data_IF_957933637951
#
_entry.id   IF_957933637951
#
_cell.length_a   1.000
_cell.length_b   1.000
_cell.length_c   1.000
_cell.angle_alpha   90.00
_cell.angle_beta   90.00
_cell.angle_gamma   90.00
#
_symmetry.space_group_name_H-M   'P 1'
#
loop_
_entity.id
_entity.type
_entity.pdbx_description
1 polymer ?
#
# COMPACT_ATOMS: atom_id res chain seq x y z
N UNK A 1 -25.60 -37.93 20.06
CA UNK A 1 -25.50 -36.47 19.22
C UNK A 1 -24.49 -35.77 19.78
N UNK A 2 -23.67 -35.66 21.51
CA UNK A 2 -22.75 -35.45 21.91
C UNK A 2 -21.76 -35.67 21.17
N UNK A 3 -20.83 -36.58 20.69
CA UNK A 3 -19.41 -37.33 20.59
C UNK A 3 -18.91 -36.15 18.87
N UNK A 4 -19.86 -35.21 18.31
CA UNK A 4 -19.57 -34.71 17.45
C UNK A 4 -19.06 -33.24 17.91
N UNK A 5 -19.77 -33.11 19.18
CA UNK A 5 -19.61 -31.54 19.37
C UNK A 5 -18.36 -31.72 19.91
N UNK A 6 -18.26 -32.45 20.91
CA UNK A 6 -16.59 -32.98 21.59
C UNK A 6 -15.11 -32.70 20.61
N UNK A 7 -15.25 -33.46 19.70
CA UNK A 7 -14.55 -33.57 18.57
C UNK A 7 -14.26 -32.21 18.12
N UNK A 8 -15.52 -31.74 17.16
CA UNK A 8 -15.23 -30.40 16.70
C UNK A 8 -14.68 -28.98 17.60
N UNK A 9 -15.39 -29.15 19.26
CA UNK A 9 -14.03 -28.76 19.66
C UNK A 9 -12.78 -28.43 19.99
N UNK A 10 -12.48 -29.61 20.36
CA UNK A 10 -10.89 -30.41 20.06
C UNK A 10 -9.94 -29.85 19.17
N UNK A 11 -10.82 -30.21 17.37
CA UNK A 11 -10.45 -29.66 16.14
C UNK A 11 -10.00 -28.02 16.48
N UNK A 12 -11.17 -27.45 16.84
CA UNK A 12 -10.52 -25.88 16.94
C UNK A 12 -9.76 -25.33 17.96
N UNK A 13 -9.69 -25.96 18.93
CA UNK A 13 -8.74 -25.88 20.02
C UNK A 13 -6.99 -26.14 19.59
N UNK A 14 -6.63 -27.19 18.74
CA UNK A 14 -5.74 -27.61 18.15
C UNK A 14 -5.05 -26.51 16.80
N UNK A 15 -6.06 -26.00 16.46
CA UNK A 15 -5.95 -24.62 15.19
C UNK A 15 -5.83 -23.79 15.65
N UNK A 16 -6.49 -23.00 17.05
CA UNK A 16 -6.29 -21.91 17.72
C UNK A 16 -4.58 -22.14 18.35
N UNK A 17 -4.23 -23.09 19.15
CA UNK A 17 -3.43 -23.54 19.48
C UNK A 17 -2.10 -22.95 18.37
N UNK A 18 -2.25 -23.44 17.34
CA UNK A 18 -1.08 -23.82 16.40
C UNK A 18 -1.55 -22.66 15.40
N UNK A 19 -2.50 -21.23 15.58
CA UNK A 19 -2.53 -20.49 14.64
C UNK A 19 -2.09 -19.53 13.98
N UNK A 20 -0.89 -19.37 15.23
CA UNK A 20 0.32 -18.00 15.17
C UNK A 20 1.40 -18.91 14.28
N UNK A 21 1.60 -20.25 14.13
CA UNK A 21 2.47 -21.39 13.37
C UNK A 21 1.93 -21.17 11.93
N UNK A 22 0.39 -20.79 11.58
CA UNK A 22 0.20 -21.45 10.25
C UNK A 22 -0.49 -23.06 10.43
N UNK A 23 -0.93 -23.61 11.41
CA UNK A 23 -1.08 -24.84 11.29
C UNK A 23 -2.13 -25.38 10.43
N UNK A 24 -2.56 -24.57 9.78
CA UNK A 24 -3.58 -24.94 8.90
C UNK A 24 -3.29 -25.28 7.20
N UNK A 25 -1.58 -24.83 7.66
CA UNK A 25 -1.50 -24.75 5.85
C UNK A 25 -1.28 -25.85 5.43
N UNK A 26 -0.87 -26.90 6.15
CA UNK A 26 -1.04 -28.38 5.73
C UNK A 26 -2.59 -28.66 5.19
N UNK A 27 -3.53 -28.57 5.51
CA UNK A 27 -4.75 -28.45 4.64
C UNK A 27 -4.90 -27.44 3.66
N UNK A 28 -4.27 -26.49 3.41
CA UNK A 28 -4.25 -25.68 2.32
C UNK A 28 -3.70 -26.51 0.95
N UNK A 29 -2.26 -27.04 1.29
CA UNK A 29 -1.76 -27.84 0.07
C UNK A 29 -2.72 -28.82 -0.05
N UNK A 30 -3.28 -30.07 0.72
CA UNK A 30 -3.94 -30.55 0.45
C UNK A 30 -5.52 -30.85 -0.66
N UNK A 31 -5.65 -29.34 -0.97
CA UNK A 31 -6.76 -28.99 -1.57
C UNK A 31 -6.28 -28.92 -3.04
N UNK A 32 -7.02 -29.20 -3.98
CA UNK A 32 -6.76 -29.17 -5.36
C UNK A 32 -6.84 -27.29 -5.30
N UNK A 33 -6.81 -27.61 -6.72
CA UNK A 33 -6.67 -26.23 -7.27
C UNK A 33 -7.96 -25.14 -7.26
N UNK A 34 -9.16 -26.14 -7.82
CA UNK A 34 -10.47 -25.02 -7.93
C UNK A 34 -11.26 -24.61 -6.31
N UNK A 35 -10.59 -25.48 -5.40
CA UNK A 35 -11.03 -25.91 -3.92
C UNK A 35 -10.20 -24.73 -2.86
N UNK A 36 -8.91 -24.33 -3.74
CA UNK A 36 -7.98 -23.34 -3.33
C UNK A 36 -8.09 -21.70 -3.45
N UNK A 37 -8.82 -21.86 -4.71
CA UNK A 37 -8.83 -20.40 -5.41
C UNK A 37 -10.39 -19.94 -4.83
N UNK A 38 -10.95 -21.05 -4.48
CA UNK A 38 -12.49 -20.45 -3.77
C UNK A 38 -12.32 -20.26 -2.69
N UNK A 39 -11.51 -20.89 -1.83
CA UNK A 39 -10.81 -20.37 -0.76
C UNK A 39 -10.15 -19.27 -0.32
N UNK A 40 -9.22 -18.71 -1.05
CA UNK A 40 -8.90 -17.62 -1.44
C UNK A 40 -9.58 -16.62 -2.23
N UNK A 41 -10.42 -16.80 -2.93
CA UNK A 41 -11.40 -15.61 -3.43
C UNK A 41 -12.41 -14.92 -2.29
N UNK A 42 -13.00 -15.95 -1.50
CA UNK A 42 -13.72 -15.20 -0.16
C UNK A 42 -12.95 -14.21 0.22
N UNK A 43 -11.49 -14.93 0.67
CA UNK A 43 -10.57 -14.76 2.11
C UNK A 43 -10.00 -12.70 1.21
N UNK A 44 -9.94 -12.91 -0.34
CA UNK A 44 -9.89 -11.53 -0.81
C UNK A 44 -10.95 -10.61 -0.86
N UNK A 45 -12.03 -11.31 -1.09
CA UNK A 45 -13.44 -10.26 -0.74
C UNK A 45 -13.34 -9.78 0.60
N UNK A 46 -12.96 -10.31 1.79
CA UNK A 46 -12.97 -9.92 3.10
C UNK A 46 -11.78 -8.92 3.18
N UNK A 47 -11.31 -9.04 2.81
CA UNK A 47 -9.88 -8.05 2.50
C UNK A 47 -10.13 -6.56 1.91
N UNK A 48 -11.02 -6.73 0.52
CA UNK A 48 -11.84 -5.76 -0.40
C UNK A 48 -12.63 -4.98 0.65
N UNK A 49 -13.31 -5.54 1.35
CA UNK A 49 -14.50 -5.01 2.14
C UNK A 49 -13.87 -4.15 3.52
N UNK A 50 -12.64 -4.72 3.99
CA UNK A 50 -11.65 -4.01 4.97
C UNK A 50 -11.16 -2.65 4.46
N UNK A 51 -10.44 -3.22 3.19
CA UNK A 51 -9.83 -1.69 2.19
C UNK A 51 -10.65 -0.97 1.69
N UNK A 52 -12.16 -1.62 1.68
CA UNK A 52 -12.95 -0.39 1.45
C UNK A 52 -13.74 0.51 2.12
N UNK A 53 -13.84 -0.35 3.49
CA UNK A 53 -14.14 0.87 4.62
C UNK A 53 -13.43 2.01 5.18
N UNK A 54 -11.72 1.01 4.88
CA UNK A 54 -10.64 2.07 5.21
C UNK A 54 -10.46 3.65 4.05
N UNK A 55 -10.47 3.46 2.95
CA UNK A 55 -10.41 3.97 1.90
C UNK A 55 -11.56 4.89 1.73
N UNK A 56 -13.41 4.71 2.41
CA UNK A 56 -13.95 5.00 2.53
C UNK A 56 -14.14 6.41 3.52
N UNK A 57 -13.25 6.00 4.63
CA UNK A 57 -13.24 7.30 5.73
C UNK A 57 -11.84 7.83 5.04
N UNK A 58 -11.26 7.60 4.23
CA UNK A 58 -9.86 8.36 4.31
C UNK A 58 -11.16 9.23 3.14
N UNK A 59 -11.77 8.63 2.20
CA UNK A 59 -12.77 9.54 1.58
C UNK A 59 -13.18 11.02 2.17
N UNK A 60 -14.34 10.48 3.45
CA UNK A 60 -14.90 11.27 4.51
C UNK A 60 -13.66 12.37 4.78
N UNK A 61 -12.56 12.03 5.41
CA UNK A 61 -11.87 12.95 6.03
C UNK A 61 -10.78 14.03 5.26
N UNK A 62 -11.36 13.24 3.40
CA UNK A 62 -10.49 14.44 2.79
C UNK A 62 -12.06 14.83 1.81
N UNK A 63 -12.82 15.39 3.14
CA UNK A 63 -13.68 16.45 2.22
C UNK A 63 -14.47 15.86 1.27
N UNK A 64 -14.78 14.61 0.74
CA UNK A 64 -15.52 13.72 -0.18
C UNK A 64 -14.55 14.04 -1.29
N UNK A 65 -13.51 14.22 -1.63
CA UNK A 65 -12.43 14.34 -2.64
C UNK A 65 -11.61 13.48 -3.35
N UNK A 66 -11.98 12.88 -4.25
CA UNK A 66 -11.36 12.11 -4.83
C UNK A 66 -9.84 11.52 -5.12
N UNK A 67 -9.46 13.28 -5.41
CA UNK A 67 -7.89 13.76 -5.95
C UNK A 67 -7.24 13.23 -4.74
N UNK A 68 -7.91 14.35 -3.29
CA UNK A 68 -7.15 13.82 -2.11
C UNK A 68 -7.35 13.14 -1.07
N UNK A 69 -8.14 11.70 -1.57
CA UNK A 69 -8.14 10.41 -1.46
C UNK A 69 -7.07 9.52 -1.96
N UNK A 70 -6.84 10.06 -3.06
CA UNK A 70 -5.73 9.55 -4.34
C UNK A 70 -4.54 9.88 -3.30
N UNK A 71 -4.42 11.20 -3.07
CA UNK A 71 -3.09 11.85 -2.65
C UNK A 71 -2.56 11.02 -1.31
N UNK A 72 -3.53 11.21 -0.14
CA UNK A 72 -3.50 10.88 1.06
C UNK A 72 -3.07 9.01 0.94
N UNK A 73 -3.89 8.08 0.29
CA UNK A 73 -3.53 6.57 -0.08
C UNK A 73 -2.26 6.61 -0.83
N UNK A 74 -1.40 7.28 -1.85
CA UNK A 74 -0.36 7.83 -2.24
C UNK A 74 0.86 7.85 -1.86
N UNK A 75 1.09 8.37 -0.60
CA UNK A 75 1.65 8.77 0.71
C UNK A 75 1.64 7.97 1.79
N UNK A 76 0.31 7.36 1.63
CA UNK A 76 0.58 6.37 3.03
C UNK A 76 1.24 5.19 2.79
N UNK A 77 1.19 4.82 1.11
CA UNK A 77 1.87 3.42 0.67
C UNK A 77 3.51 3.89 -0.09
N UNK A 78 3.83 4.90 -0.12
CA UNK A 78 4.89 5.43 -0.78
C UNK A 78 6.36 4.94 0.35
N UNK A 79 6.35 5.19 1.27
CA UNK A 79 7.40 4.91 2.38
C UNK A 79 6.98 3.78 2.62
N UNK A 80 8.06 3.45 3.86
CA UNK A 80 8.13 2.05 4.67
C UNK A 80 7.19 1.57 5.68
N UNK A 81 6.05 0.70 6.25
CA UNK A 81 5.55 0.37 6.88
C UNK A 81 5.51 1.24 7.92
N UNK A 82 6.99 1.51 8.75
CA UNK A 82 6.75 2.49 10.11
C UNK A 82 6.81 4.16 9.87
N UNK A 83 6.83 4.13 8.94
CA UNK A 83 6.16 5.42 8.26
C UNK A 83 4.62 5.76 7.88
N UNK A 84 4.06 5.34 7.60
CA UNK A 84 2.22 5.50 6.91
C UNK A 84 1.55 6.17 8.01
N UNK A 85 1.64 6.68 8.92
CA UNK A 85 0.77 7.55 9.61
C UNK A 85 1.57 8.95 9.16
N UNK A 86 2.72 8.83 9.65
CA UNK A 86 3.52 9.94 9.27
C UNK A 86 3.72 10.26 7.91
N UNK A 87 3.70 9.68 6.66
CA UNK A 87 3.12 9.83 5.53
C UNK A 87 1.53 10.84 5.31
N UNK A 88 0.71 9.84 6.12
CA UNK A 88 -0.80 9.95 6.03
C UNK A 88 -1.02 11.71 6.64
N UNK A 89 -0.43 11.87 7.81
CA UNK A 89 -0.63 13.35 8.08
C UNK A 89 0.50 14.54 7.37
N UNK A 90 1.58 13.77 6.88
CA UNK A 90 2.14 14.84 5.62
C UNK A 90 1.25 14.99 4.66
N UNK A 91 0.49 14.33 4.26
CA UNK A 91 -0.86 14.69 3.40
C UNK A 91 -1.90 15.20 3.36
N UNK A 92 -2.53 15.26 4.97
CA UNK A 92 -3.41 16.02 5.36
C UNK A 92 -2.70 17.50 5.39
N UNK A 93 -1.38 17.48 6.08
CA UNK A 93 -1.12 19.20 6.09
C UNK A 93 -0.84 19.63 4.75
N UNK A 94 -0.11 19.21 3.95
CA UNK A 94 0.18 19.29 2.74
C UNK A 94 -0.76 18.84 2.00
N UNK A 95 -1.70 19.43 1.83
CA UNK A 95 -3.18 18.95 0.81
C UNK A 95 -2.57 18.88 -0.70
N UNK A 96 -3.50 17.90 -1.57
CA UNK A 96 -3.21 18.04 -2.64
C UNK A 96 -3.70 19.29 -3.69
N UNK A 97 -4.58 19.90 -2.80
CA UNK A 97 -5.18 21.43 -3.62
C UNK A 97 -3.38 22.51 -3.42
N UNK A 98 -3.14 22.28 -2.56
CA UNK A 98 -1.67 23.18 -2.02
C UNK A 98 -0.46 22.85 -3.19
N UNK A 99 -0.25 21.72 -3.28
CA UNK A 99 0.20 21.16 -4.35
C UNK A 99 -0.16 21.30 -5.64
N UNK A 100 -1.50 21.72 -6.04
CA UNK A 100 -1.50 21.57 -7.46
C UNK A 100 -1.31 23.56 -7.12
N UNK A 101 -1.45 24.05 -6.24
CA UNK A 101 -1.40 25.80 -6.59
C UNK A 101 0.24 25.98 -7.24
N UNK A 102 1.21 25.01 -6.44
CA UNK A 102 2.59 25.45 -6.89
C UNK A 102 3.21 24.03 -7.63
N UNK A 103 2.31 23.53 -8.09
CA UNK A 103 3.12 22.37 -8.88
C UNK A 103 3.77 22.47 -10.42
N UNK A 104 3.76 24.17 -10.73
CA UNK A 104 4.15 24.93 -11.77
C UNK A 104 5.84 25.27 -12.04
N UNK A 105 6.60 24.98 -10.35
CA UNK A 105 7.63 24.59 -9.93
C UNK A 105 8.19 23.39 -9.36
N UNK A 106 8.40 22.26 -9.27
CA UNK A 106 9.29 21.89 -8.59
C UNK A 106 9.86 21.58 -7.12
N UNK A 107 10.71 23.02 -7.33
CA UNK A 107 11.58 23.28 -5.92
C UNK A 107 10.42 24.01 -5.22
N UNK A 108 9.07 24.73 -5.62
CA UNK A 108 8.26 24.81 -4.82
C UNK A 108 6.63 23.71 -4.43
N UNK A 109 7.08 22.84 -4.64
CA UNK A 109 6.66 21.22 -4.21
C UNK A 109 7.37 21.12 -2.94
N UNK A 110 8.87 20.80 -4.05
CA UNK A 110 9.64 20.13 -2.96
C UNK A 110 9.74 20.69 -1.51
N UNK A 111 9.16 22.29 -0.99
CA UNK A 111 9.55 23.59 -0.08
C UNK A 111 8.16 23.48 0.54
N UNK A 112 7.39 22.84 0.15
CA UNK A 112 5.93 22.69 0.41
C UNK A 112 6.01 21.45 1.32
N UNK A 113 6.20 20.24 1.01
CA UNK A 113 6.71 19.09 1.25
C UNK A 113 7.93 18.57 1.97
N UNK A 114 8.72 18.94 1.72
CA UNK A 114 9.97 19.03 3.22
C UNK A 114 9.71 19.95 3.95
N UNK A 115 9.12 21.36 4.16
CA UNK A 115 8.91 22.15 4.78
C UNK A 115 7.95 21.75 6.07
N UNK A 116 6.95 20.93 5.26
CA UNK A 116 5.57 20.34 5.98
C UNK A 116 6.06 19.22 6.90
N UNK A 117 7.02 18.42 6.56
CA UNK A 117 7.31 17.21 6.78
C UNK A 117 8.22 17.64 7.97
N UNK A 118 9.14 18.60 8.36
CA UNK A 118 10.07 18.62 9.46
C UNK A 118 11.53 18.79 8.78
N UNK A 119 11.35 18.11 7.98
CA UNK A 119 13.10 17.05 7.44
C UNK A 119 13.66 18.45 7.21
N UNK A 120 12.87 19.29 6.59
CA UNK A 120 14.07 20.36 5.57
C UNK A 120 14.56 21.22 6.64
N UNK A 121 14.75 21.14 8.02
CA UNK A 121 15.26 21.98 9.19
C UNK A 121 16.33 21.39 9.63
N UNK A 122 16.20 19.85 9.03
CA UNK A 122 17.68 18.95 9.33
C UNK A 122 18.33 18.58 8.48
N UNK A 123 18.52 19.44 7.44
CA UNK A 123 19.24 19.31 6.26
C UNK A 123 20.41 20.29 6.48
N UNK A 124 21.85 20.32 6.01
CA UNK A 124 22.93 20.91 6.65
C UNK A 124 22.39 21.90 5.29
N UNK A 125 22.68 23.69 5.42
CA UNK A 125 22.26 24.52 4.50
C UNK A 125 23.17 24.76 3.45
N UNK A 126 22.47 24.89 2.19
CA UNK A 126 23.26 25.03 1.02
C UNK A 126 22.28 25.71 0.23
N UNK A 127 22.80 26.61 -0.92
CA UNK A 127 21.64 27.70 -1.82
C UNK A 127 20.50 26.89 -2.55
N UNK A 128 20.45 25.79 -2.51
CA UNK A 128 18.88 25.04 -2.65
C UNK A 128 18.48 25.05 -1.28
N UNK A 129 19.02 24.29 0.06
CA UNK A 129 18.29 24.22 1.04
C UNK A 129 18.15 25.74 1.53
N UNK A 130 18.55 26.64 1.35
CA UNK A 130 17.86 28.15 1.84
C UNK A 130 16.95 28.77 1.19
N UNK A 131 16.96 28.50 -1.03
CA UNK A 131 16.13 28.50 -1.39
C UNK A 131 14.42 27.89 -0.90
N UNK A 132 14.71 26.62 -0.64
CA UNK A 132 13.51 25.64 -0.17
C UNK A 132 12.77 26.41 1.47
N UNK A 133 13.70 27.06 2.25
CA UNK A 133 13.38 27.26 3.45
C UNK A 133 12.41 28.96 3.23
N UNK A 134 12.88 29.47 2.32
CA UNK A 134 12.23 30.78 1.90
C UNK A 134 10.95 30.23 1.46
N UNK A 135 11.17 29.56 0.58
CA UNK A 135 9.60 29.41 0.26
C UNK A 135 8.75 29.29 1.07
N UNK A 136 9.22 28.04 1.83
CA UNK A 136 8.63 27.37 2.90
C UNK A 136 8.17 28.03 3.89
N UNK A 137 8.96 29.29 3.81
CA UNK A 137 8.34 30.30 5.38
C UNK A 137 7.48 31.55 4.57
N UNK A 138 7.34 31.48 3.39
CA UNK A 138 5.80 31.77 2.46
C UNK A 138 4.77 30.75 2.90
N UNK A 139 5.26 29.71 2.58
CA UNK A 139 3.97 29.26 2.51
C UNK A 139 3.30 28.85 3.93
N UNK A 140 4.11 28.35 5.42
CA UNK A 140 4.09 28.30 6.45
C UNK A 140 2.80 29.80 6.96
N UNK A 141 2.97 30.62 6.61
CA UNK A 141 2.12 31.70 6.70
C UNK A 141 0.85 31.94 5.47
N UNK A 142 1.26 30.87 4.56
CA UNK A 142 0.04 31.37 3.28
C UNK A 142 -0.99 30.44 3.47
N UNK A 143 -0.19 29.10 4.38
CA UNK A 143 -1.29 28.02 4.27
C UNK A 143 -1.97 27.76 5.51
N UNK A 144 -1.20 28.06 6.26
CA UNK A 144 -1.41 28.07 8.18
C UNK A 144 -0.77 26.43 8.24
N UNK A 145 0.66 26.47 8.02
CA UNK A 145 1.02 24.48 7.98
C UNK A 145 1.65 24.49 9.14
N UNK A 146 1.70 24.13 10.22
CA UNK A 146 2.29 23.38 11.08
C UNK A 146 3.12 22.32 10.65
N UNK A 147 4.76 22.50 10.61
CA UNK A 147 5.32 21.68 10.37
C UNK A 147 5.26 20.27 11.67
N UNK A 148 5.19 18.98 10.45
CA UNK A 148 5.59 17.85 11.71
C UNK A 148 6.87 17.67 12.51
N UNK A 149 7.39 17.28 13.76
CA UNK A 149 7.93 16.97 14.67
C UNK A 149 9.65 16.57 13.52
N UNK A 150 10.33 16.23 13.18
CA UNK A 150 11.21 15.36 12.52
C UNK A 150 11.24 14.13 12.74
N UNK A 151 11.16 14.20 14.58
CA UNK A 151 11.20 12.86 15.34
C UNK A 151 9.99 11.71 15.04
N UNK A 152 9.21 12.34 14.69
CA UNK A 152 8.32 11.65 14.31
C UNK A 152 8.50 10.72 12.79
N UNK A 153 9.68 10.89 12.34
CA UNK A 153 9.93 9.94 11.09
C UNK A 153 11.22 9.00 11.34
N UNK A 154 10.79 7.83 11.26
CA UNK A 154 11.69 6.54 11.76
C UNK A 154 12.48 6.63 10.56
N UNK A 155 13.94 6.37 10.92
CA UNK A 155 15.25 6.02 9.46
C UNK A 155 15.72 5.18 10.17
N UNK A 156 15.92 4.84 11.10
CA UNK A 156 17.27 3.29 11.30
C UNK A 156 15.83 2.17 11.14
N UNK A 157 16.78 1.19 10.41
CA UNK A 157 16.51 0.18 10.15
C UNK A 157 15.62 -0.02 8.54
N UNK A 158 15.51 0.93 8.15
CA UNK A 158 14.98 1.69 6.49
C UNK A 158 15.81 1.33 5.28
N UNK A 159 15.03 0.60 4.64
CA UNK A 159 16.23 0.47 3.48
C UNK A 159 15.94 2.07 2.58
N UNK A 160 17.19 2.09 1.78
CA UNK A 160 17.71 3.56 1.58
C UNK A 160 16.63 3.67 0.36
N UNK A 161 16.41 2.89 -0.53
CA UNK A 161 15.22 3.86 -1.21
C UNK A 161 13.83 4.17 -0.58
N UNK A 162 13.31 3.59 0.70
CA UNK A 162 12.12 3.83 1.06
C UNK A 162 12.87 4.88 2.29
N UNK A 163 13.63 5.42 2.71
CA UNK A 163 13.78 6.61 3.40
C UNK A 163 13.37 7.99 2.91
N UNK A 164 12.45 8.59 4.45
CA UNK A 164 11.46 9.64 3.69
C UNK A 164 12.07 10.81 2.83
N UNK A 165 13.27 10.83 2.70
CA UNK A 165 14.00 12.03 2.23
C UNK A 165 13.80 12.08 0.46
N UNK A 166 13.71 10.65 0.43
CA UNK A 166 14.31 9.91 -1.52
C UNK A 166 12.63 10.14 -1.91
N UNK A 167 11.74 9.23 -0.92
CA UNK A 167 10.16 9.54 -1.35
C UNK A 167 9.58 10.58 -1.67
N UNK A 168 9.66 11.50 -0.51
CA UNK A 168 9.11 13.37 -0.31
C UNK A 168 9.73 14.13 -1.65
N UNK A 169 11.01 13.23 -2.07
CA UNK A 169 11.45 14.09 -3.16
C UNK A 169 10.53 13.18 -4.78
N UNK A 170 10.27 12.22 -4.43
CA UNK A 170 9.67 11.43 -5.83
C UNK A 170 8.64 11.91 -5.81
N UNK A 171 7.28 11.66 -4.84
CA UNK A 171 6.62 12.91 -4.09
C UNK A 171 6.19 14.07 -5.41
N UNK A 172 7.26 15.34 -4.57
CA UNK A 172 7.28 16.16 -5.40
C UNK A 172 7.57 15.95 -7.03
N UNK A 173 8.49 15.46 -7.60
CA UNK A 173 8.66 15.11 -9.31
C UNK A 173 7.33 14.55 -9.57
N UNK A 174 6.48 13.80 -8.98
CA UNK A 174 5.37 12.71 -9.41
C UNK A 174 4.33 13.98 -9.52
N UNK A 175 3.88 15.23 -8.73
CA UNK A 175 2.99 16.20 -8.78
C UNK A 175 3.41 17.04 -9.81
N UNK A 176 4.77 16.89 -10.39
CA UNK A 176 5.37 18.83 -10.66
C UNK A 176 5.04 18.12 -12.13
N UNK A 177 4.93 16.71 -12.72
CA UNK A 177 4.80 15.92 -14.16
C UNK A 177 3.38 15.57 -14.35
N UNK A 178 2.38 15.33 -13.74
CA UNK A 178 1.17 14.71 -13.79
C UNK A 178 -0.05 15.55 -13.57
N UNK A 179 -1.27 15.92 -14.39
CA UNK A 179 -1.86 16.24 -14.32
C UNK A 179 -2.84 14.90 -14.56
N UNK A 180 -4.22 15.34 -13.98
CA UNK A 180 -5.75 14.78 -14.02
C UNK A 180 -5.42 13.32 -13.64
N UNK A 181 -4.54 12.81 -12.77
CA UNK A 181 -3.73 11.88 -11.87
C UNK A 181 -4.63 10.64 -11.86
N UNK A 182 -5.92 10.91 -11.45
CA UNK A 182 -6.89 10.23 -10.59
C UNK A 182 -7.65 9.21 -12.30
N UNK A 183 -8.00 10.04 -13.19
CA UNK A 183 -8.84 9.21 -14.01
C UNK A 183 -7.61 8.54 -14.66
N UNK A 184 -6.33 8.63 -15.04
CA UNK A 184 -5.50 7.64 -15.48
C UNK A 184 -5.28 6.71 -14.52
N UNK A 185 -5.04 6.85 -13.43
CA UNK A 185 -5.16 5.77 -12.31
C UNK A 185 -6.18 4.82 -12.52
N UNK A 186 -7.88 5.35 -12.62
CA UNK A 186 -8.66 4.61 -13.04
C UNK A 186 -8.65 3.84 -14.29
N UNK A 187 -8.02 4.50 -15.51
CA UNK A 187 -7.90 3.79 -16.47
C UNK A 187 -6.57 2.82 -16.34
N UNK A 188 -6.04 2.57 -15.57
CA UNK A 188 -5.22 1.64 -15.74
C UNK A 188 -5.62 0.46 -15.62
N UNK A 189 -5.47 -0.90 -16.16
CA UNK A 189 -5.65 -2.06 -16.72
C UNK A 189 -4.82 -2.93 -16.41
N UNK A 190 -3.01 -2.80 -16.68
CA UNK A 190 -1.94 -3.91 -16.69
C UNK A 190 -0.93 -3.25 -15.56
N UNK A 191 -0.30 -4.06 -14.85
CA UNK A 191 1.03 -3.96 -14.19
C UNK A 191 1.62 -3.12 -14.87
N UNK A 192 1.89 -3.33 -16.02
CA UNK A 192 3.00 -2.08 -17.25
C UNK A 192 2.20 -0.94 -16.90
N UNK A 193 0.73 -0.38 -17.13
CA UNK A 193 0.65 0.84 -16.54
C UNK A 193 0.65 1.30 -15.86
N UNK A 194 0.28 0.66 -14.52
CA UNK A 194 0.24 0.85 -13.29
C UNK A 194 2.39 1.40 -13.32
N UNK A 195 2.97 0.19 -13.95
CA UNK A 195 4.22 0.93 -13.70
C UNK A 195 4.63 2.28 -14.55
N UNK A 196 4.14 2.37 -15.36
CA UNK A 196 4.47 3.73 -16.57
C UNK A 196 4.09 4.84 -15.39
N UNK A 197 2.37 4.89 -15.21
CA UNK A 197 2.36 5.68 -14.44
C UNK A 197 2.83 6.57 -13.28
N UNK A 198 3.43 5.59 -12.35
CA UNK A 198 4.01 5.76 -11.53
C UNK A 198 5.83 5.91 -11.16
N UNK A 199 6.41 5.52 -12.17
CA UNK A 199 7.69 5.27 -12.13
C UNK A 199 8.36 6.69 -12.59
N UNK A 200 8.75 7.48 -11.09
CA UNK A 200 8.99 8.96 -11.61
C UNK A 200 10.35 8.68 -10.65
N UNK A 201 11.30 9.77 -10.53
CA UNK A 201 12.55 9.83 -10.75
C UNK A 201 12.34 10.98 -9.56
N UNK A 202 13.29 11.23 -8.82
CA UNK A 202 13.63 12.17 -7.74
C UNK A 202 14.69 13.35 -8.35
N UNK A 203 14.16 14.66 -8.07
CA UNK A 203 14.89 15.43 -8.87
C UNK A 203 16.69 15.40 -8.94
N UNK A 204 17.51 15.63 -9.85
CA UNK A 204 18.72 15.84 -9.73
C UNK A 204 19.69 16.49 -8.22
N UNK A 205 19.02 17.25 -7.54
CA UNK A 205 19.53 16.97 -6.04
C UNK A 205 19.30 16.39 -5.44
N UNK A 206 18.12 15.73 -5.42
CA UNK A 206 18.15 14.66 -4.06
C UNK A 206 18.25 13.39 -4.79
N UNK A 207 18.22 12.95 -5.84
CA UNK A 207 18.67 11.68 -6.41
C UNK A 207 20.69 11.33 -6.50
N UNK A 208 20.78 12.82 -6.65
CA UNK A 208 22.18 12.49 -6.66
C UNK A 208 23.07 12.29 -7.53
N UNK A 209 22.36 12.58 -8.43
CA UNK A 209 22.87 11.99 -10.00
C UNK A 209 23.91 13.01 -10.19
N UNK A 210 25.31 12.31 -10.39
CA UNK A 210 26.10 12.95 -11.06
C UNK A 210 26.33 13.14 -12.86
N UNK A 211 26.68 14.05 -12.99
CA UNK A 211 27.20 13.78 -14.50
C UNK A 211 28.57 13.24 -15.00
N UNK A 212 28.63 11.90 -15.64
CA UNK A 212 30.14 11.13 -15.39
C UNK A 212 30.27 12.22 -16.85
N UNK A 213 31.74 12.04 -17.14
CA UNK A 213 31.94 12.28 -18.28
C UNK A 213 31.19 11.21 -19.41
N UNK A 214 30.81 9.83 -18.78
CA UNK A 214 30.00 8.66 -20.20
C UNK A 214 28.58 8.56 -19.91
N UNK A 215 28.36 9.82 -19.07
CA UNK A 215 26.63 10.16 -18.97
C UNK A 215 26.35 10.89 -17.99
N UNK A 216 24.74 10.93 -17.58
CA UNK A 216 24.08 10.66 -16.19
C UNK A 216 24.40 9.08 -15.84
N UNK A 217 24.65 9.13 -14.49
CA UNK A 217 24.84 8.01 -13.68
C UNK A 217 23.58 6.88 -14.25
N UNK A 218 23.75 5.55 -14.03
CA UNK A 218 22.74 4.48 -14.59
C UNK A 218 21.80 4.22 -13.75
N UNK A 219 21.98 4.84 -12.43
CA UNK A 219 20.55 4.53 -11.34
C UNK A 219 20.35 5.62 -10.72
N UNK A 220 19.08 6.50 -11.70
CA UNK A 220 18.55 7.58 -10.95
C UNK A 220 17.86 6.83 -10.36
N UNK A 221 17.35 7.76 -8.89
CA UNK A 221 16.39 7.14 -8.11
C UNK A 221 15.34 6.68 -8.20
N UNK A 222 14.63 6.05 -8.87
CA UNK A 222 13.08 5.99 -9.61
C UNK A 222 12.39 5.08 -8.77
N UNK A 223 11.45 5.43 -8.74
CA UNK A 223 10.46 4.43 -8.16
C UNK A 223 10.29 2.96 -8.77
N UNK A 224 10.91 1.82 -8.21
CA UNK A 224 11.18 0.51 -8.76
C UNK A 224 10.05 -0.46 -8.51
N UNK A 225 10.19 -1.41 -9.57
CA UNK A 225 8.77 -2.20 -9.83
C UNK A 225 8.19 -2.67 -8.84
N UNK A 226 9.10 -3.27 -7.79
CA UNK A 226 8.12 -3.87 -6.45
C UNK A 226 7.35 -2.55 -5.70
N UNK A 227 7.91 -1.67 -6.06
CA UNK A 227 6.96 -0.34 -5.32
C UNK A 227 6.01 0.44 -6.20
N UNK A 228 6.20 0.11 -7.47
CA UNK A 228 4.88 0.44 -8.37
C UNK A 228 3.57 -1.03 -7.98
N UNK A 229 4.17 -1.86 -8.05
CA UNK A 229 3.46 -3.67 -7.39
C UNK A 229 2.72 -2.77 -6.19
N UNK A 230 2.85 -2.21 -5.52
CA UNK A 230 2.19 -1.96 -4.14
C UNK A 230 1.63 -0.78 -3.98
N UNK A 231 1.77 0.10 -4.76
CA UNK A 231 0.94 0.84 -5.42
C UNK A 231 -0.14 0.62 -6.36
N UNK A 232 -0.11 -0.62 -7.31
CA UNK A 232 -1.18 -1.37 -7.86
C UNK A 232 -1.85 -2.32 -6.99
N UNK A 233 -1.27 -2.88 -5.83
CA UNK A 233 -2.19 -3.19 -4.79
C UNK A 233 -3.01 -2.58 -3.96
N UNK A 234 -2.23 -1.24 -3.16
CA UNK A 234 -3.16 -0.86 -2.11
C UNK A 234 -3.50 0.41 -2.62
N UNK A 235 -2.95 1.37 -4.04
CA UNK A 235 -3.70 2.60 -4.14
C UNK A 235 -4.50 2.46 -5.37
N UNK A 236 -4.02 1.72 -6.35
CA UNK A 236 -4.79 1.66 -7.64
C UNK A 236 -6.14 0.87 -7.53
N UNK A 237 -5.63 -0.61 -7.47
CA UNK A 237 -7.07 -1.31 -7.38
C UNK A 237 -7.81 -1.09 -6.53
N UNK A 238 -7.67 -0.37 -5.08
CA UNK A 238 -8.75 -0.22 -4.35
C UNK A 238 -9.46 1.29 -4.71
N UNK A 239 -8.93 2.46 -5.46
CA UNK A 239 -9.38 3.33 -5.42
C UNK A 239 -10.25 2.93 -6.74
N UNK A 240 -9.86 2.14 -7.77
CA UNK A 240 -10.80 2.13 -8.62
C UNK A 240 -12.11 0.73 -7.73
N UNK A 241 -11.70 0.01 -7.00
CA UNK A 241 -12.92 -1.08 -6.73
C UNK A 241 -13.59 0.27 -5.98
N UNK A 242 -13.54 0.75 -4.71
CA UNK A 242 -14.08 1.36 -4.11
C UNK A 242 -14.81 2.76 -4.48
N UNK A 243 -13.96 2.95 -5.75
CA UNK A 243 -15.08 4.28 -6.35
C UNK A 243 -15.78 3.57 -7.40
N UNK A 244 -15.36 2.52 -8.18
CA UNK A 244 -16.57 1.81 -8.91
C UNK A 244 -17.60 1.21 -7.96
N UNK A 245 -17.70 1.00 -7.25
CA UNK A 245 -18.46 0.53 -5.75
C UNK A 245 -19.76 1.98 -5.54
N UNK A 246 -19.15 3.24 -5.58
CA UNK A 246 -19.50 4.48 -5.31
C UNK A 246 -20.60 5.04 -6.41
N UNK A 247 -19.78 4.80 -7.88
CA UNK A 247 -20.62 5.16 -9.12
C UNK A 247 -21.29 3.61 -9.46
N UNK A 248 -21.52 2.72 -9.16
CA UNK A 248 -22.18 1.44 -8.90
C UNK A 248 -21.73 1.21 -11.12
N UNK A 249 -20.71 0.75 -11.15
CA UNK A 249 -19.66 0.61 -11.96
C UNK A 249 -18.78 -0.42 -11.94
N UNK A 250 -19.74 -1.95 -12.61
CA UNK A 250 -19.25 -2.88 -12.43
C UNK A 250 -18.08 -3.52 -13.04
N UNK A 251 -17.45 -2.94 -14.13
CA UNK A 251 -16.71 -2.42 -14.81
C UNK A 251 -15.01 -2.51 -14.34
N UNK A 252 -15.13 -1.42 -13.67
CA UNK A 252 -14.10 -0.76 -12.64
C UNK A 252 -13.96 -1.73 -11.45
N UNK A 253 -15.06 -2.30 -10.76
CA UNK A 253 -15.04 -3.24 -9.57
C UNK A 253 -14.04 -4.78 -10.39
N UNK A 254 -14.24 -5.33 -11.48
CA UNK A 254 -13.58 -6.26 -12.25
C UNK A 254 -12.21 -5.88 -12.48
N UNK A 255 -11.90 -4.72 -13.33
CA UNK A 255 -10.58 -3.92 -13.54
C UNK A 255 -9.98 -4.19 -12.30
N UNK A 256 -10.30 -3.71 -11.30
CA UNK A 256 -9.35 -3.70 -10.27
C UNK A 256 -8.95 -5.38 -9.57
N UNK A 257 -10.13 -6.05 -9.70
CA UNK A 257 -9.67 -8.14 -9.05
C UNK A 257 -8.55 -8.69 -10.52
N UNK A 258 -9.20 -7.82 -12.08
CA UNK A 258 -8.19 -8.05 -12.87
C UNK A 258 -6.58 -7.71 -13.03
N UNK A 259 -6.71 -6.43 -12.14
CA UNK A 259 -5.18 -6.26 -11.93
C UNK A 259 -4.48 -6.75 -10.51
N UNK A 260 -5.46 -7.20 -9.92
CA UNK A 260 -4.36 -7.88 -9.10
C UNK A 260 -4.02 -9.20 -9.39
N UNK A 261 -4.72 -9.79 -10.12
CA UNK A 261 -4.35 -10.85 -10.64
C UNK A 261 -3.28 -10.79 -11.44
N UNK A 262 -3.32 -9.91 -11.91
CA UNK A 262 -1.65 -9.46 -13.10
C UNK A 262 -0.46 -9.41 -12.36
N UNK A 263 -0.40 -8.63 -10.93
CA UNK A 263 0.50 -8.60 -10.48
C UNK A 263 1.05 -9.47 -9.69
N UNK A 264 2.49 -10.11 -9.67
CA UNK A 264 3.07 -11.51 -9.41
C UNK A 264 2.52 -11.68 -8.49
N UNK A 265 2.65 -12.74 -7.06
CA UNK A 265 2.20 -12.99 -5.87
C UNK A 265 3.58 -12.17 -5.15
N UNK A 266 3.24 -12.01 -4.11
CA UNK A 266 3.60 -11.15 -3.09
C UNK A 266 4.43 -12.01 -1.99
N UNK A 267 6.10 -11.49 -2.12
CA UNK A 267 6.65 -12.15 -0.57
C UNK A 267 7.20 -11.37 0.49
N UNK A 268 6.35 -11.80 1.15
CA UNK A 268 6.29 -10.83 2.72
C UNK A 268 6.14 -11.67 3.74
N UNK A 269 6.55 -11.21 5.40
CA UNK A 269 6.20 -11.64 6.09
C UNK A 269 5.09 -12.26 6.60
N UNK A 270 3.70 -11.90 6.01
CA UNK A 270 2.78 -12.88 6.30
C UNK A 270 2.64 -14.17 5.06
N UNK A 271 2.93 -13.89 3.97
CA UNK A 271 3.05 -15.16 2.95
C UNK A 271 3.98 -16.09 2.87
N UNK A 272 5.04 -15.63 3.39
CA UNK A 272 6.38 -16.19 3.81
C UNK A 272 5.91 -18.04 3.91
N UNK A 273 5.53 -17.43 5.05
CA UNK A 273 5.12 -19.26 6.22
C UNK A 273 4.28 -19.93 5.24
N UNK A 274 3.22 -19.30 4.40
CA UNK A 274 2.41 -20.46 3.66
C UNK A 274 2.93 -21.14 2.45
N UNK A 275 4.38 -20.60 1.93
CA UNK A 275 4.76 -20.50 0.48
C UNK A 275 5.58 -22.13 1.38
N UNK A 276 6.27 -21.30 2.43
CA UNK A 276 7.54 -22.41 2.99
C UNK A 276 7.06 -23.60 3.58
N UNK A 277 5.54 -23.97 3.68
CA UNK A 277 4.43 -24.93 4.04
C UNK A 277 3.90 -25.57 2.85
N UNK A 278 4.01 -25.16 1.30
CA UNK A 278 3.93 -25.49 -0.02
C UNK A 278 2.70 -24.64 -0.55
N UNK A 279 1.98 -23.79 -0.14
CA UNK A 279 1.18 -23.18 -0.46
C UNK A 279 1.70 -22.54 -1.82
N UNK A 280 0.91 -22.68 -3.13
CA UNK A 280 1.75 -22.10 -4.16
C UNK A 280 0.79 -20.88 -4.79
N UNK A 281 0.56 -19.59 -4.03
CA UNK A 281 0.30 -18.56 -4.71
C UNK A 281 0.64 -17.98 -6.10
N UNK A 282 -0.44 -17.45 -6.96
CA UNK A 282 -0.07 -17.26 -8.62
C UNK A 282 0.06 -16.26 -8.71
N UNK A 283 -0.24 -14.98 -7.50
CA UNK A 283 -1.12 -14.04 -8.00
C UNK A 283 -0.64 -12.83 -6.87
N UNK A 284 -1.03 -11.42 -6.99
CA UNK A 284 -1.16 -10.65 -5.68
C UNK A 284 -2.73 -11.06 -5.43
N UNK A 285 -3.82 -11.35 -6.23
CA UNK A 285 -4.68 -11.23 -5.90
C UNK A 285 -5.09 -13.10 -4.34
N UNK A 286 -4.24 -13.87 -5.13
CA UNK A 286 -4.22 -15.06 -3.95
C UNK A 286 -3.36 -14.72 -2.40
N UNK A 287 -2.08 -14.03 -3.03
CA UNK A 287 -1.50 -13.61 -1.48
C UNK A 287 -2.21 -12.20 -0.75
N UNK A 288 -2.81 -11.64 -1.65
CA UNK A 288 -4.02 -10.93 -0.34
C UNK A 288 -4.70 -11.57 0.12
N UNK A 289 -5.53 -12.46 -0.48
CA UNK A 289 -6.55 -13.96 0.60
C UNK A 289 -5.20 -14.28 1.53
N UNK A 290 -4.47 -14.99 1.59
CA UNK A 290 -3.38 -15.23 2.77
C UNK A 290 -3.18 -14.28 3.53
N UNK A 291 -3.05 -12.98 3.26
CA UNK A 291 -2.45 -12.00 4.08
C UNK A 291 -3.72 -11.58 4.93
N UNK A 292 -4.83 -11.59 4.41
CA UNK A 292 -5.73 -11.94 5.02
C UNK A 292 -6.45 -12.74 6.01
N UNK A 293 -5.83 -14.24 5.59
CA UNK A 293 -6.32 -15.40 6.67
C UNK A 293 -5.12 -14.94 7.92
N UNK A 294 -3.24 -14.60 7.33
CA UNK A 294 -2.38 -14.10 8.45
C UNK A 294 -3.10 -13.21 9.47
N UNK A 295 -3.93 -12.07 9.06
CA UNK A 295 -3.28 -11.33 10.13
C UNK A 295 -4.20 -11.26 10.49
N UNK A 296 -5.87 -11.48 10.09
CA UNK A 296 -7.41 -10.82 10.73
C UNK A 296 -7.84 -12.57 11.28
N UNK A 297 -7.39 -13.77 11.09
CA UNK A 297 -7.88 -15.03 11.42
C UNK A 297 -7.10 -15.50 12.43
N UNK A 298 -5.72 -15.85 11.77
CA UNK A 298 -4.31 -16.36 12.46
C UNK A 298 -3.72 -15.94 13.51
N UNK A 299 -3.56 -14.31 13.22
CA UNK A 299 -3.21 -13.45 14.56
C UNK A 299 -3.97 -13.57 15.78
N UNK A 300 -5.13 -13.39 15.02
CA UNK A 300 -6.04 -13.20 16.20
C UNK A 300 -7.04 -13.97 16.95
N UNK A 301 -5.92 -15.30 16.05
CA UNK A 301 -6.63 -16.89 17.01
C UNK A 301 -8.09 -17.18 16.79
N UNK A 302 -8.96 -16.62 15.66
CA UNK A 302 -10.51 -16.59 15.10
C UNK A 302 -10.41 -17.53 14.28
N UNK A 303 -10.52 -18.96 14.56
CA UNK A 303 -10.03 -20.25 13.97
C UNK A 303 -11.95 -20.55 14.04
N UNK A 304 -12.87 -20.30 14.71
CA UNK A 304 -14.40 -20.45 15.20
C UNK A 304 -15.29 -19.91 14.19
N UNK A 305 -14.75 -18.74 13.48
CA UNK A 305 -15.33 -18.05 12.33
C UNK A 305 -14.04 -18.07 10.73
N UNK A 306 -13.01 -18.75 11.24
CA UNK A 306 -12.51 -18.98 10.00
C UNK A 306 -12.87 -19.69 8.86
N UNK A 307 -13.05 -19.54 7.64
CA UNK A 307 -13.40 -20.14 6.43
C UNK A 307 -12.45 -21.32 6.09
N UNK A 308 -11.22 -21.57 6.65
CA UNK A 308 -10.34 -22.62 6.71
C UNK A 308 -10.93 -23.44 7.13
N UNK A 309 -10.74 -22.89 9.00
CA UNK A 309 -11.16 -24.15 9.70
C UNK A 309 -12.50 -24.57 10.12
N UNK A 310 -13.37 -24.33 9.32
CA UNK A 310 -14.92 -24.27 8.89
C UNK A 310 -14.60 -25.63 7.89
N UNK A 311 -13.63 -25.42 6.60
CA UNK A 311 -13.78 -26.33 5.68
C UNK A 311 -12.65 -27.83 6.77
N UNK A 312 -11.85 -27.73 7.30
CA UNK A 312 -11.31 -28.54 8.00
C UNK A 312 -12.50 -29.44 8.73
N UNK A 313 -12.98 -28.85 9.62
CA UNK A 313 -13.83 -29.42 10.70
C UNK A 313 -15.05 -30.18 9.87
N UNK A 314 -15.13 -29.57 8.01
CA UNK A 314 -16.61 -30.12 7.60
C UNK A 314 -15.91 -31.47 6.90
N UNK A 315 -14.75 -31.11 6.59
CA UNK A 315 -13.70 -32.79 6.02
C UNK A 315 -13.52 -33.65 6.70
N UNK A 316 -13.66 -33.60 8.05
CA UNK A 316 -13.18 -34.41 8.89
C UNK A 316 -14.06 -35.04 9.42
N UNK A 317 -15.29 -34.40 9.63
CA UNK A 317 -16.64 -34.92 10.54
C UNK A 317 -17.55 -35.46 8.75
N UNK A 318 -17.19 -35.39 7.37
CA UNK A 318 -17.83 -36.08 6.58
C UNK A 318 -17.16 -37.32 6.27
N UNK A 319 -15.54 -37.41 6.64
CA UNK A 319 -15.22 -39.22 6.17
C UNK A 319 -15.08 -39.74 7.05
N UNK A 320 -16.60 -39.71 8.22
CA UNK A 320 -16.47 -40.55 8.99
C UNK A 320 -18.62 -40.74 9.13
#
# INVERSE_FOLDING_TARGET
>A
MEPRADQTAEILERLRTGAAGHACAGFLTTLDPLHLADLLTGLVYDRLRRKYDAAAEIYRISGQNWNQTFYTLLFRYIGDLSNQDTYTELARRATYTMVLRERRSLPRIEALLFGTSGLLDTFRPDDYIRRLRDDFAYFRARYDIEPIDPSAWKTANIRPGNLPRLRIAQLASFFSQHDFVFEQLLACRTRQEVNRLFRTEASPYWSGARHTPEGPEENPKRVGQHKTDVFGINVVSILQYVYGSYIQNEELRDRAIALLECIPAEENKYTRPWIAAGVNPRNAFDTQGLIQLSREYCAAQRCECCPVARRIIDKITRSQ
#
